data_IF_776817811398
#
_entry.id   IF_776817811398
#
_cell.length_a   1.000
_cell.length_b   1.000
_cell.length_c   1.000
_cell.angle_alpha   90.00
_cell.angle_beta   90.00
_cell.angle_gamma   90.00
#
_symmetry.space_group_name_H-M   'P 1'
#
loop_
_entity.id
_entity.type
_entity.pdbx_description
1 polymer ?
#
# COMPACT_ATOMS: atom_id res chain seq x y z
N UNK A 1 -5.59 21.44 -34.90
CA UNK A 1 -6.60 20.92 -35.16
C UNK A 1 -7.84 21.62 -34.63
N UNK A 2 -7.71 21.86 -33.11
CA UNK A 2 -9.02 21.99 -32.31
C UNK A 2 -9.47 24.08 -32.49
N UNK A 3 -8.08 24.86 -32.81
CA UNK A 3 -8.63 26.28 -32.77
C UNK A 3 -8.46 26.70 -34.81
N UNK A 4 -8.19 25.43 -35.09
CA UNK A 4 -7.96 25.56 -36.73
C UNK A 4 -9.81 25.09 -36.76
N UNK A 5 -10.06 24.39 -36.97
CA UNK A 5 -11.64 24.29 -37.03
C UNK A 5 -12.54 25.16 -35.99
N UNK A 6 -12.30 25.81 -34.86
CA UNK A 6 -13.17 26.67 -34.49
C UNK A 6 -12.79 27.78 -35.42
N UNK A 7 -12.05 27.95 -36.00
CA UNK A 7 -11.60 29.05 -36.86
C UNK A 7 -12.26 28.96 -38.27
N UNK A 8 -12.49 27.74 -38.85
CA UNK A 8 -13.36 27.21 -39.86
C UNK A 8 -14.50 27.64 -39.78
N UNK A 9 -15.32 27.11 -38.12
CA UNK A 9 -16.55 27.53 -38.23
C UNK A 9 -17.20 29.03 -38.19
N UNK A 10 -15.99 29.87 -37.11
CA UNK A 10 -16.37 31.31 -36.91
C UNK A 10 -16.07 31.74 -38.35
N UNK A 11 -15.00 31.94 -39.47
CA UNK A 11 -14.53 32.40 -40.44
C UNK A 11 -14.91 32.01 -42.01
N UNK A 12 -14.74 30.51 -41.89
CA UNK A 12 -15.14 29.86 -43.18
C UNK A 12 -16.49 29.12 -43.53
N UNK A 13 -17.08 29.07 -42.67
CA UNK A 13 -18.59 28.19 -42.72
C UNK A 13 -19.30 29.80 -42.85
N UNK A 14 -19.31 30.92 -42.89
CA UNK A 14 -20.45 31.43 -43.62
C UNK A 14 -19.89 32.29 -44.80
N UNK A 15 -18.57 31.81 -45.51
CA UNK A 15 -17.94 32.63 -46.73
C UNK A 15 -18.47 31.03 -48.04
N UNK A 16 -18.68 30.04 -47.36
CA UNK A 16 -19.31 29.24 -48.06
C UNK A 16 -20.40 28.29 -48.85
N UNK A 17 -21.03 28.34 -49.98
CA UNK A 17 -22.62 27.56 -49.66
C UNK A 17 -22.38 26.46 -49.06
N UNK A 18 -23.81 26.20 -48.14
CA UNK A 18 -23.93 25.00 -47.41
C UNK A 18 -23.64 23.65 -48.00
N UNK A 19 -23.76 22.97 -49.38
CA UNK A 19 -23.43 21.74 -49.72
C UNK A 19 -22.10 21.40 -50.09
N UNK A 20 -21.21 22.45 -49.90
CA UNK A 20 -20.03 22.23 -49.79
C UNK A 20 -19.49 21.57 -48.59
N UNK A 21 -20.31 21.54 -47.21
CA UNK A 21 -20.41 21.01 -45.95
C UNK A 21 -18.36 21.66 -45.61
N UNK A 22 -18.04 22.34 -45.74
CA UNK A 22 -16.24 22.86 -45.35
C UNK A 22 -16.20 22.27 -44.16
N UNK A 23 -16.59 22.99 -43.42
CA UNK A 23 -16.36 22.29 -41.88
C UNK A 23 -16.20 20.99 -41.47
N UNK A 24 -17.34 20.01 -42.08
CA UNK A 24 -16.81 18.22 -42.29
C UNK A 24 -15.91 17.72 -42.90
N UNK A 25 -15.39 18.44 -45.02
CA UNK A 25 -14.10 18.31 -45.14
C UNK A 25 -12.88 18.71 -44.42
N UNK A 26 -12.92 19.86 -43.76
CA UNK A 26 -11.71 19.94 -42.81
C UNK A 26 -12.09 19.06 -41.99
N UNK A 27 -12.61 18.81 -40.91
CA UNK A 27 -12.49 17.78 -39.87
C UNK A 27 -12.29 16.58 -40.04
N UNK A 28 -12.80 15.51 -41.13
CA UNK A 28 -12.61 14.50 -41.90
C UNK A 28 -11.14 14.44 -42.02
N UNK A 29 -10.71 15.68 -43.21
CA UNK A 29 -8.88 15.83 -43.55
C UNK A 29 -8.00 16.16 -42.08
N UNK A 30 -8.23 16.45 -41.09
CA UNK A 30 -8.07 16.73 -40.35
C UNK A 30 -7.41 15.33 -39.53
N UNK A 31 -8.71 14.45 -39.59
CA UNK A 31 -9.05 13.48 -38.85
C UNK A 31 -8.25 12.49 -39.35
N UNK A 32 -8.32 12.23 -40.78
CA UNK A 32 -7.59 11.38 -41.36
C UNK A 32 -6.25 11.05 -41.56
N UNK A 33 -5.24 12.45 -41.19
CA UNK A 33 -4.06 12.86 -40.77
C UNK A 33 -3.65 12.10 -39.54
N UNK A 34 -4.51 12.78 -38.34
CA UNK A 34 -4.82 12.13 -36.85
C UNK A 34 -4.41 10.81 -36.89
N UNK A 35 -5.29 10.16 -37.46
CA UNK A 35 -5.76 8.27 -37.39
C UNK A 35 -4.43 8.17 -37.95
N UNK A 36 -3.46 8.13 -39.19
CA UNK A 36 -2.83 7.85 -39.94
C UNK A 36 -1.80 7.67 -38.68
N UNK A 37 -1.09 9.28 -38.21
CA UNK A 37 -0.22 9.40 -37.78
C UNK A 37 -0.33 8.33 -36.22
N UNK A 38 -1.42 8.09 -35.84
CA UNK A 38 -1.55 7.22 -34.46
C UNK A 38 -1.33 5.87 -35.07
N UNK A 39 -1.73 5.37 -35.87
CA UNK A 39 -1.62 4.78 -37.07
C UNK A 39 -0.59 3.88 -36.94
N UNK A 40 0.84 4.93 -37.53
CA UNK A 40 1.80 4.59 -37.57
C UNK A 40 2.87 4.25 -36.19
N UNK A 41 2.50 5.40 -35.30
CA UNK A 41 2.49 5.07 -33.56
C UNK A 41 2.52 3.78 -33.40
N UNK A 42 1.30 3.47 -33.61
CA UNK A 42 1.13 2.06 -33.20
C UNK A 42 1.49 0.40 -33.76
N UNK A 43 2.44 1.07 -35.12
CA UNK A 43 3.36 -0.14 -35.38
C UNK A 43 4.72 -0.66 -34.73
N UNK A 44 4.88 0.42 -34.09
CA UNK A 44 6.21 0.47 -32.68
C UNK A 44 5.84 -0.50 -31.72
N UNK A 45 7.00 -1.06 -30.69
CA UNK A 45 7.03 -1.55 -29.90
C UNK A 45 6.54 -0.23 -28.72
N UNK A 46 5.18 0.43 -28.36
CA UNK A 46 4.71 1.34 -27.27
C UNK A 46 5.61 0.96 -26.17
N UNK A 47 6.25 1.67 -25.76
CA UNK A 47 6.27 1.50 -23.55
C UNK A 47 5.29 1.58 -22.64
N UNK A 48 4.82 1.37 -21.89
CA UNK A 48 4.07 1.56 -20.47
C UNK A 48 3.47 2.93 -20.53
N UNK A 49 4.09 3.61 -20.79
CA UNK A 49 3.39 5.08 -20.59
C UNK A 49 2.81 5.44 -21.75
N UNK A 50 3.38 5.58 -22.91
CA UNK A 50 2.94 5.78 -24.75
C UNK A 50 2.01 5.08 -24.83
N UNK A 51 1.75 3.86 -24.27
CA UNK A 51 0.68 2.77 -24.17
C UNK A 51 -0.48 3.41 -23.48
N UNK A 52 -0.58 4.29 -22.62
CA UNK A 52 -1.56 4.64 -21.73
C UNK A 52 -1.57 6.23 -22.28
N UNK A 53 -0.51 7.14 -22.53
CA UNK A 53 -1.23 8.11 -23.23
C UNK A 53 -1.53 8.23 -24.77
N UNK A 54 -1.55 7.39 -25.49
CA UNK A 54 -1.80 6.87 -26.81
C UNK A 54 -3.95 6.55 -26.44
N UNK A 55 -3.83 5.42 -25.69
CA UNK A 55 -5.57 5.27 -25.16
C UNK A 55 -6.34 6.73 -24.53
N UNK A 56 -5.56 7.51 -23.64
CA UNK A 56 -6.15 8.01 -23.30
C UNK A 56 -6.48 9.41 -24.64
N UNK A 57 -5.66 9.66 -25.42
CA UNK A 57 -5.57 10.09 -26.59
C UNK A 57 -7.13 9.92 -27.41
N UNK A 58 -7.30 8.67 -27.78
CA UNK A 58 -7.75 7.87 -28.28
C UNK A 58 -9.34 8.27 -27.65
N UNK A 59 -9.64 7.38 -26.39
CA UNK A 59 -10.51 7.15 -25.89
C UNK A 59 -11.33 8.28 -25.24
N UNK A 60 -10.28 9.07 -24.91
CA UNK A 60 -11.03 10.51 -23.78
C UNK A 60 -10.55 11.82 -24.63
N UNK A 61 -9.20 11.91 -24.30
CA UNK A 61 -9.28 13.39 -25.28
C UNK A 61 -9.74 14.30 -26.01
N UNK A 62 -9.24 13.13 -27.01
CA UNK A 62 -9.89 13.13 -28.50
C UNK A 62 -11.03 13.76 -28.25
N UNK A 63 -12.25 12.50 -28.32
CA UNK A 63 -13.42 13.00 -28.45
C UNK A 63 -14.34 13.91 -27.47
N UNK A 64 -13.60 13.75 -26.64
CA UNK A 64 -14.51 14.93 -25.50
C UNK A 64 -13.49 16.51 -25.46
N UNK A 65 -12.57 16.55 -25.25
CA UNK A 65 -11.74 18.25 -25.72
C UNK A 65 -12.13 18.52 -27.36
N UNK A 66 -11.91 17.98 -27.99
CA UNK A 66 -11.87 18.39 -29.51
C UNK A 66 -12.67 18.15 -30.24
N UNK A 67 -13.80 17.00 -30.63
CA UNK A 67 -14.82 16.75 -31.01
C UNK A 67 -16.24 17.21 -29.93
N UNK A 68 -16.04 17.11 -28.76
CA UNK A 68 -17.54 17.50 -28.35
C UNK A 68 -16.86 18.74 -27.59
N UNK A 69 -16.21 19.59 -28.23
CA UNK A 69 -15.87 21.14 -27.98
C UNK A 69 -17.48 22.15 -28.39
N UNK A 70 -17.66 23.07 -27.20
CA UNK A 70 -19.13 23.78 -27.01
C UNK A 70 -19.07 24.50 -28.48
N UNK A 71 -18.18 24.64 -29.26
CA UNK A 71 -18.03 25.79 -30.41
C UNK A 71 -17.87 24.53 -31.67
N UNK A 72 -17.74 23.50 -31.53
CA UNK A 72 -17.58 22.43 -32.60
C UNK A 72 -18.32 20.72 -32.70
N UNK A 73 -19.00 20.45 -31.09
CA UNK A 73 -19.72 19.34 -31.29
C UNK A 73 -21.55 19.69 -32.13
N UNK A 74 -21.93 21.44 -31.97
CA UNK A 74 -23.04 21.12 -33.00
C UNK A 74 -22.91 21.14 -34.79
N UNK A 75 -21.68 21.09 -35.05
CA UNK A 75 -21.12 21.16 -36.36
C UNK A 75 -20.63 19.68 -36.79
N UNK A 76 -20.38 19.39 -35.89
CA UNK A 76 -19.62 17.80 -36.04
C UNK A 76 -20.65 16.77 -35.53
N UNK A 77 -21.68 17.22 -35.33
CA UNK A 77 -22.79 15.94 -34.84
C UNK A 77 -22.95 15.18 -35.85
N UNK A 78 -23.24 15.87 -37.38
CA UNK A 78 -23.48 15.15 -38.82
C UNK A 78 -22.58 14.76 -39.50
N UNK A 79 -21.29 14.88 -39.11
CA UNK A 79 -19.86 14.01 -39.61
C UNK A 79 -19.34 13.14 -38.56
N UNK A 80 -19.47 11.73 -39.09
CA UNK A 80 -19.48 10.45 -38.69
C UNK A 80 -17.76 10.33 -38.27
N UNK A 81 -17.15 10.92 -38.03
CA UNK A 81 -15.68 10.95 -38.17
C UNK A 81 -15.33 9.66 -37.33
N UNK A 82 -15.69 8.88 -36.56
CA UNK A 82 -15.19 7.60 -36.24
C UNK A 82 -13.79 7.54 -35.08
N UNK A 83 -13.16 6.30 -34.98
CA UNK A 83 -12.55 6.66 -33.87
C UNK A 83 -11.02 6.49 -34.58
N UNK A 84 -10.28 7.06 -33.61
CA UNK A 84 -8.75 7.41 -34.39
C UNK A 84 -7.98 6.16 -34.75
N UNK A 85 -8.58 5.02 -33.99
CA UNK A 85 -7.80 3.84 -34.37
C UNK A 85 -8.91 2.63 -34.38
N UNK A 86 -8.40 1.59 -35.29
CA UNK A 86 -9.55 0.86 -35.62
C UNK A 86 -9.74 -0.01 -33.97
N UNK A 87 -11.11 -0.36 -33.64
CA UNK A 87 -11.47 -1.17 -32.16
C UNK A 87 -10.68 -2.58 -32.51
N UNK A 88 -10.34 -3.17 -33.00
CA UNK A 88 -9.49 -4.22 -32.88
C UNK A 88 -7.75 -3.92 -32.35
N UNK A 89 -7.44 -2.72 -32.68
CA UNK A 89 -6.14 -2.40 -32.38
C UNK A 89 -6.50 -1.75 -30.89
N UNK A 90 -7.75 -0.75 -30.91
CA UNK A 90 -7.79 -0.24 -29.88
C UNK A 90 -8.13 -1.67 -28.68
N UNK A 91 -8.63 -2.74 -28.60
CA UNK A 91 -8.95 -3.51 -27.80
C UNK A 91 -7.59 -3.97 -27.31
N UNK A 92 -6.37 -4.21 -28.48
CA UNK A 92 -4.93 -4.98 -28.02
C UNK A 92 -4.11 -4.15 -27.47
N UNK A 93 -4.34 -2.65 -27.45
CA UNK A 93 -3.72 -1.57 -26.56
C UNK A 93 -4.20 -1.37 -25.17
N UNK A 94 -5.71 -1.71 -24.92
CA UNK A 94 -6.34 -1.87 -23.47
C UNK A 94 -5.53 -3.39 -22.88
N UNK A 95 -5.78 -4.30 -23.46
CA UNK A 95 -5.57 -5.51 -22.57
C UNK A 95 -3.68 -5.48 -22.16
N UNK A 96 -2.90 -4.79 -22.89
CA UNK A 96 -1.61 -4.44 -22.84
C UNK A 96 -1.44 -3.65 -22.12
N UNK A 97 -2.45 -2.52 -22.18
CA UNK A 97 -2.48 -1.37 -20.50
C UNK A 97 -2.92 -2.26 -19.49
N UNK A 98 -3.81 -2.88 -19.53
CA UNK A 98 -4.32 -3.92 -18.05
C UNK A 98 -3.41 -4.40 -17.65
N UNK A 99 -2.61 -5.40 -18.77
CA UNK A 99 -1.46 -6.18 -18.13
C UNK A 99 -0.28 -5.67 -17.55
N UNK A 100 0.22 -3.97 -18.13
CA UNK A 100 1.47 -3.60 -17.75
C UNK A 100 0.65 -3.05 -16.98
N UNK A 101 -0.03 -2.44 -16.05
CA UNK A 101 -0.67 -1.17 -15.11
C UNK A 101 -1.00 -2.36 -13.69
N UNK A 102 -1.23 -3.71 -13.89
CA UNK A 102 -1.13 -4.30 -13.02
C UNK A 102 0.04 -5.14 -12.55
N UNK A 103 0.89 -5.38 -13.19
CA UNK A 103 2.87 -5.51 -13.36
C UNK A 103 2.88 -4.73 -12.71
N UNK A 104 3.01 -3.67 -12.85
CA UNK A 104 3.45 -2.28 -12.14
C UNK A 104 2.84 -1.98 -10.57
N UNK A 105 1.66 -2.84 -10.73
CA UNK A 105 1.27 -2.76 -9.16
C UNK A 105 1.71 -3.73 -8.21
N UNK A 106 1.60 -4.34 -8.84
CA UNK A 106 2.35 -6.17 -8.31
C UNK A 106 3.59 -5.61 -7.71
N UNK A 107 4.64 -4.99 -8.32
CA UNK A 107 5.91 -4.80 -8.15
C UNK A 107 6.36 -3.50 -7.45
N UNK A 108 5.55 -2.70 -7.30
CA UNK A 108 5.24 -1.33 -6.56
C UNK A 108 4.71 -1.85 -5.15
N UNK A 109 3.59 -2.41 -4.81
CA UNK A 109 3.31 -3.05 -3.80
C UNK A 109 4.17 -4.31 -3.21
N UNK A 110 4.93 -5.29 -3.78
CA UNK A 110 5.79 -5.92 -3.24
C UNK A 110 6.94 -5.52 -2.69
N UNK A 111 7.30 -4.39 -3.63
CA UNK A 111 8.71 -3.56 -3.29
C UNK A 111 8.53 -2.59 -1.92
N UNK A 112 7.25 -1.74 -1.70
CA UNK A 112 6.55 -1.57 -0.77
C UNK A 112 6.90 -2.66 0.73
N UNK A 113 6.34 -3.96 0.72
CA UNK A 113 6.61 -4.98 1.51
C UNK A 113 7.84 -5.25 2.05
N UNK A 114 8.96 -5.37 0.77
CA UNK A 114 10.47 -5.35 1.20
C UNK A 114 11.08 -4.55 1.78
N UNK A 115 10.66 -2.83 1.81
CA UNK A 115 11.44 -1.91 2.09
C UNK A 115 10.82 -1.70 3.96
N UNK A 116 9.16 -1.84 4.41
CA UNK A 116 8.89 -2.12 5.44
C UNK A 116 9.24 -3.62 6.19
N UNK A 117 9.62 -4.64 5.83
CA UNK A 117 10.19 -5.62 6.24
C UNK A 117 11.82 -5.37 6.52
N UNK A 118 12.38 -4.33 5.52
CA UNK A 118 13.63 -4.34 6.46
C UNK A 118 13.73 -3.22 6.95
N UNK A 119 12.65 -2.36 7.37
CA UNK A 119 12.68 -1.31 8.59
C UNK A 119 13.19 -2.47 9.56
N UNK A 120 11.44 -3.44 10.17
CA UNK A 120 11.21 -4.42 11.17
C UNK A 120 12.66 -4.84 11.54
N UNK A 121 13.53 -5.17 10.39
CA UNK A 121 14.70 -6.13 10.74
C UNK A 121 15.70 -5.16 11.04
N UNK A 122 15.88 -4.03 11.47
CA UNK A 122 17.12 -2.92 11.28
C UNK A 122 16.25 -2.68 12.80
N UNK A 123 15.28 -2.88 13.64
CA UNK A 123 14.67 -2.39 14.49
C UNK A 123 14.44 -0.78 14.40
N UNK A 124 13.74 -0.34 13.44
CA UNK A 124 13.70 1.04 13.35
C UNK A 124 12.37 1.15 13.63
N UNK A 125 11.91 2.19 14.59
CA UNK A 125 10.94 2.31 15.63
C UNK A 125 9.89 2.64 14.69
N UNK A 126 8.68 2.10 14.78
CA UNK A 126 7.42 2.92 13.99
C UNK A 126 6.82 4.21 14.19
N UNK A 127 6.31 4.47 13.36
CA UNK A 127 5.60 6.59 13.19
C UNK A 127 4.87 6.23 14.55
N UNK A 128 4.18 7.69 15.37
CA UNK A 128 3.57 7.96 16.14
C UNK A 128 2.82 8.94 16.01
N UNK A 129 1.40 8.41 15.43
CA UNK A 129 0.60 9.79 15.36
C UNK A 129 -0.49 9.66 16.45
N UNK A 130 -0.77 10.54 17.18
CA UNK A 130 -1.80 10.64 17.90
C UNK A 130 -1.47 9.66 19.28
N UNK A 131 -0.51 9.62 19.38
CA UNK A 131 0.11 8.34 20.56
C UNK A 131 -0.30 6.64 20.42
N UNK A 132 -0.48 6.43 18.84
CA UNK A 132 -0.56 5.14 18.23
C UNK A 132 0.32 5.05 17.17
N UNK A 133 0.83 3.48 17.21
CA UNK A 133 1.87 3.42 16.49
C UNK A 133 1.13 2.68 15.08
N UNK A 134 1.87 3.35 13.60
CA UNK A 134 1.58 3.43 12.71
C UNK A 134 2.74 3.22 11.52
N UNK A 135 2.18 2.53 10.70
CA UNK A 135 3.23 1.76 9.34
C UNK A 135 2.53 2.86 7.84
N UNK A 136 3.01 3.32 7.20
CA UNK A 136 2.92 3.93 5.95
C UNK A 136 2.22 2.94 5.13
N UNK A 137 2.96 1.52 5.23
CA UNK A 137 2.36 0.59 4.74
C UNK A 137 0.86 0.41 3.75
N UNK A 138 0.08 0.23 4.69
CA UNK A 138 -1.11 0.31 4.58
C UNK A 138 -1.59 1.24 3.75
N UNK A 139 -1.09 2.51 3.89
CA UNK A 139 -1.43 4.06 3.07
C UNK A 139 -0.76 3.74 1.68
N UNK A 140 0.74 3.63 2.08
CA UNK A 140 0.90 3.05 0.09
C UNK A 140 0.59 2.18 -0.68
N UNK A 141 0.05 1.14 0.17
CA UNK A 141 -0.32 -0.13 -0.70
C UNK A 141 -2.02 0.57 -1.40
N UNK A 142 -3.18 1.18 -0.50
CA UNK A 142 -4.35 1.76 -0.74
C UNK A 142 -3.91 2.30 -1.89
N UNK A 143 -2.85 3.58 -1.70
CA UNK A 143 -2.91 4.46 -2.83
C UNK A 143 -2.24 4.28 -4.08
N UNK A 144 -1.61 3.05 -4.31
CA UNK A 144 -1.13 2.17 -5.40
C UNK A 144 -2.06 1.79 -6.27
N UNK A 145 -3.04 0.74 -5.28
CA UNK A 145 -4.14 0.75 -6.05
C UNK A 145 -4.98 1.77 -6.50
N UNK A 146 -5.70 2.36 -5.55
CA UNK A 146 -6.73 3.51 -6.17
C UNK A 146 -5.86 4.34 -7.74
N UNK A 147 -4.58 4.28 -7.37
CA UNK A 147 -3.97 5.12 -8.27
C UNK A 147 -4.01 4.22 -10.02
N UNK A 148 -3.88 3.51 -9.96
CA UNK A 148 -3.84 2.20 -11.22
C UNK A 148 -5.37 2.06 -11.19
N UNK A 149 -6.43 1.95 -10.50
CA UNK A 149 -7.91 1.98 -10.97
C UNK A 149 -8.02 3.87 -11.31
N UNK A 150 -7.80 4.86 -10.97
CA UNK A 150 -8.14 6.11 -11.54
C UNK A 150 -7.35 6.20 -12.65
N UNK A 151 -6.51 5.75 -13.11
CA UNK A 151 -5.62 5.44 -14.28
C UNK A 151 -6.03 5.01 -15.63
N UNK A 152 -6.75 3.91 -15.15
CA UNK A 152 -7.84 3.25 -15.68
C UNK A 152 -9.29 4.12 -16.51
N UNK A 153 -10.12 4.59 -15.44
CA UNK A 153 -10.63 5.35 -15.33
C UNK A 153 -10.72 6.40 -16.22
N UNK A 154 -9.72 7.24 -16.51
CA UNK A 154 -9.25 8.28 -17.01
C UNK A 154 -9.09 7.53 -18.30
N UNK A 155 -9.30 6.51 -19.07
CA UNK A 155 -8.77 6.34 -20.29
C UNK A 155 -10.91 5.86 -20.83
N UNK A 156 -10.88 5.35 -19.98
CA UNK A 156 -13.12 5.02 -19.89
C UNK A 156 -13.01 4.27 -18.88
N UNK A 157 -14.49 4.72 -18.64
CA UNK A 157 -15.24 3.36 -16.97
C UNK A 157 -14.87 2.11 -17.15
N UNK A 158 -15.72 1.68 -18.36
CA UNK A 158 -15.36 0.30 -18.88
C UNK A 158 -14.08 -0.24 -18.27
N UNK A 159 -13.06 0.42 -19.04
CA UNK A 159 -11.56 0.21 -18.42
C UNK A 159 -11.06 -0.39 -17.19
N UNK A 160 -11.38 0.58 -16.34
CA UNK A 160 -11.60 1.30 -14.82
C UNK A 160 -12.91 -0.40 -14.27
N UNK A 161 -13.69 -0.89 -14.46
CA UNK A 161 -14.32 -1.46 -14.38
C UNK A 161 -13.65 -2.81 -14.23
N UNK A 162 -12.94 -3.23 -15.78
CA UNK A 162 -12.87 -3.89 -16.14
C UNK A 162 -10.78 -4.68 -15.02
N UNK A 163 -10.74 -3.28 -15.07
CA UNK A 163 -9.28 -3.14 -13.93
C UNK A 163 -9.41 -3.84 -12.73
N UNK A 164 -10.40 -3.47 -12.06
CA UNK A 164 -11.11 -3.39 -10.55
C UNK A 164 -10.54 -4.98 -10.44
N UNK A 165 -11.10 -5.90 -10.58
CA UNK A 165 -11.55 -7.38 -10.01
C UNK A 165 -9.77 -7.60 -10.03
N UNK A 166 -9.03 -7.33 -10.84
CA UNK A 166 -7.20 -7.67 -11.25
C UNK A 166 -6.70 -7.64 -10.23
N UNK A 167 -7.29 -5.77 -9.79
CA UNK A 167 -6.34 -4.92 -8.60
C UNK A 167 -6.54 -5.86 -7.83
N UNK A 168 -7.71 -6.59 -7.44
CA UNK A 168 -8.26 -6.90 -5.89
C UNK A 168 -7.40 -8.68 -5.88
N UNK A 169 -7.36 -8.97 -6.89
CA UNK A 169 -6.40 -10.36 -6.93
C UNK A 169 -5.01 -10.23 -6.70
N UNK A 170 -4.31 -8.71 -7.07
CA UNK A 170 -3.20 -8.37 -7.04
C UNK A 170 -2.92 -8.23 -5.13
N UNK A 171 -4.29 -7.50 -4.82
CA UNK A 171 -4.22 -7.21 -3.46
C UNK A 171 -4.22 -8.28 -2.72
N UNK A 172 -5.21 -9.27 -2.61
CA UNK A 172 -5.34 -10.81 -2.18
C UNK A 172 -4.02 -11.21 -2.36
N UNK A 173 -3.21 -11.43 -3.05
CA UNK A 173 -1.69 -11.98 -3.47
C UNK A 173 -0.57 -11.38 -2.18
N UNK A 174 -1.24 -9.82 -2.32
CA UNK A 174 0.07 -8.84 -1.34
C UNK A 174 -0.21 -9.10 0.12
N UNK A 175 -1.47 -9.52 -0.03
CA UNK A 175 -1.84 -9.43 1.56
C UNK A 175 -1.17 -10.93 2.63
N UNK A 176 -1.38 -11.67 1.44
CA UNK A 176 -0.76 -13.47 1.59
C UNK A 176 0.33 -13.27 2.13
N UNK A 177 1.02 -12.62 1.43
CA UNK A 177 2.75 -12.04 1.46
C UNK A 177 3.00 -11.32 2.28
N UNK A 178 2.54 -10.45 2.78
CA UNK A 178 2.57 -9.37 4.13
C UNK A 178 2.23 -10.29 5.08
N UNK A 179 1.71 -11.38 5.46
CA UNK A 179 1.03 -11.91 6.21
C UNK A 179 2.06 -12.96 6.88
N UNK A 180 2.68 -14.07 5.65
CA UNK A 180 3.93 -14.08 6.00
C UNK A 180 5.30 -13.69 6.07
N UNK A 181 5.43 -12.95 5.59
CA UNK A 181 6.38 -11.58 5.70
C UNK A 181 6.44 -11.61 7.10
N UNK A 182 5.50 -10.73 8.19
CA UNK A 182 5.17 -10.51 9.63
C UNK A 182 5.35 -12.19 10.36
N UNK A 183 4.88 -12.87 10.31
CA UNK A 183 4.98 -14.19 10.86
C UNK A 183 6.48 -14.76 11.23
N UNK A 184 7.18 -14.50 9.34
CA UNK A 184 8.33 -14.47 9.96
C UNK A 184 9.34 -13.60 10.46
N UNK A 185 8.80 -12.51 10.84
CA UNK A 185 9.12 -11.15 11.45
C UNK A 185 8.60 -11.82 13.32
N UNK A 186 7.61 -12.53 13.37
CA UNK A 186 7.21 -12.60 14.83
C UNK A 186 8.37 -13.79 15.11
N UNK A 187 8.56 -14.96 14.32
CA UNK A 187 9.12 -15.87 14.74
C UNK A 187 11.37 -14.99 15.02
N UNK A 188 11.50 -14.55 14.54
CA UNK A 188 13.16 -14.20 14.20
C UNK A 188 13.50 -12.47 15.19
N UNK A 189 12.68 -11.54 15.19
CA UNK A 189 12.93 -10.51 15.84
C UNK A 189 12.39 -9.82 17.13
N UNK A 190 12.48 -10.99 17.49
CA UNK A 190 11.50 -11.43 19.07
C UNK A 190 12.39 -10.32 20.35
N UNK A 191 13.65 -10.52 20.11
CA UNK A 191 15.00 -9.60 20.65
C UNK A 191 15.31 -7.97 20.58
N UNK A 192 13.83 -7.71 19.32
CA UNK A 192 14.15 -6.32 18.95
C UNK A 192 13.57 -5.17 19.87
N UNK A 193 14.13 -4.07 20.29
CA UNK A 193 13.66 -3.08 21.22
C UNK A 193 12.44 -2.64 20.84
N UNK A 194 11.96 -2.33 19.70
CA UNK A 194 11.05 -1.58 18.82
C UNK A 194 10.11 -3.22 18.90
N UNK A 195 10.17 -4.32 18.97
CA UNK A 195 9.43 -5.72 18.69
C UNK A 195 7.99 -5.17 18.58
N UNK A 196 7.73 -4.83 20.13
CA UNK A 196 6.09 -4.65 20.08
C UNK A 196 5.76 -3.70 19.75
N UNK A 197 5.90 -2.41 19.51
CA UNK A 197 5.71 -1.34 18.62
C UNK A 197 5.54 -1.33 17.30
N UNK A 198 6.22 -2.11 16.44
CA UNK A 198 6.15 -2.75 15.56
C UNK A 198 5.09 -4.11 15.34
N UNK A 199 4.93 -4.96 16.12
CA UNK A 199 3.68 -5.68 16.36
C UNK A 199 2.37 -5.06 16.49
N UNK A 200 2.31 -4.11 17.12
CA UNK A 200 1.18 -3.21 17.26
C UNK A 200 0.66 -2.37 15.61
N UNK A 201 1.80 -1.73 15.35
CA UNK A 201 1.62 -0.79 13.55
C UNK A 201 0.97 -1.96 13.41
N UNK A 202 1.67 -2.80 12.47
CA UNK A 202 1.19 -3.97 12.17
C UNK A 202 -0.53 -4.65 11.86
N UNK A 203 -0.58 -4.42 13.32
CA UNK A 203 -2.15 -5.24 13.49
C UNK A 203 -3.08 -3.39 13.31
N UNK A 204 -2.53 -2.31 13.98
CA UNK A 204 -3.14 -1.01 13.29
C UNK A 204 -3.36 -1.21 11.74
N UNK A 205 -2.37 -1.16 10.97
CA UNK A 205 -2.60 -1.85 9.67
C UNK A 205 -3.58 -2.16 8.72
N UNK A 206 -4.70 -2.91 10.04
CA UNK A 206 -5.57 -3.97 9.64
C UNK A 206 -6.98 -3.16 9.52
N UNK A 207 -6.87 -1.18 10.11
CA UNK A 207 -7.97 -0.86 10.06
C UNK A 207 -8.12 -0.26 8.63
N UNK A 208 -7.13 -0.16 7.75
CA UNK A 208 -7.77 1.49 6.71
C UNK A 208 -7.50 -0.04 5.90
N UNK A 209 -7.11 -1.06 5.61
CA UNK A 209 -7.70 -2.34 4.48
C UNK A 209 -9.24 -2.60 4.61
N UNK A 210 -9.38 -2.88 5.98
CA UNK A 210 -10.89 -3.32 6.36
C UNK A 210 -11.42 -1.80 5.71
N UNK A 211 -11.27 -0.66 6.07
CA UNK A 211 -12.22 0.44 5.52
C UNK A 211 -12.24 0.70 3.90
N UNK A 212 -10.83 0.35 3.37
CA UNK A 212 -11.03 0.92 2.14
C UNK A 212 -11.49 -0.40 1.42
N UNK A 213 -11.61 -1.63 1.71
CA UNK A 213 -12.69 -2.75 1.01
C UNK A 213 -13.87 -2.57 0.78
N UNK A 214 -14.85 -1.58 1.91
CA UNK A 214 -15.66 -1.70 2.28
C UNK A 214 -16.19 -0.33 1.60
N UNK A 215 -15.53 0.87 2.02
CA UNK A 215 -15.85 2.05 1.33
C UNK A 215 -15.42 2.64 -0.17
N UNK A 216 -14.08 2.08 -0.15
CA UNK A 216 -13.62 2.63 -1.60
C UNK A 216 -13.86 1.86 -2.84
N UNK A 217 -13.74 0.24 -2.19
CA UNK A 217 -13.50 -0.91 -3.46
C UNK A 217 -15.13 -1.47 -3.63
N UNK A 218 -15.84 -0.96 -2.41
CA UNK A 218 -17.72 -1.36 -2.34
C UNK A 218 -17.41 -2.89 -2.72
N UNK A 219 -16.61 -3.62 -2.08
CA UNK A 219 -16.03 -5.47 -2.21
C UNK A 219 -17.66 -6.36 -1.68
N UNK A 220 -17.96 -6.91 -2.58
CA UNK A 220 -19.27 -7.95 -2.36
C UNK A 220 -18.80 -8.94 -1.03
N UNK A 221 -19.88 -9.42 -0.16
CA UNK A 221 -19.17 -9.35 1.34
C UNK A 221 -18.43 -10.87 1.34
N UNK A 222 -18.71 -11.82 0.50
CA UNK A 222 -17.97 -12.94 0.71
C UNK A 222 -16.72 -12.59 -0.17
N UNK A 223 -16.34 -11.80 -1.57
CA UNK A 223 -15.18 -12.02 -1.77
C UNK A 223 -14.49 -10.91 -0.41
N UNK A 224 -14.70 -10.15 0.13
CA UNK A 224 -14.38 -9.42 1.29
C UNK A 224 -13.73 -9.94 2.52
N UNK A 225 -14.75 -10.99 2.50
CA UNK A 225 -14.29 -12.34 3.69
C UNK A 225 -13.53 -12.59 3.61
N UNK A 226 -12.82 -13.28 2.32
CA UNK A 226 -11.66 -13.75 1.55
C UNK A 226 -10.51 -13.40 1.58
N UNK A 227 -10.74 -11.90 1.00
CA UNK A 227 -9.69 -10.66 1.36
C UNK A 227 -8.92 -10.10 2.56
N UNK A 228 -10.03 -10.37 3.77
CA UNK A 228 -9.61 -9.75 4.66
C UNK A 228 -8.70 -10.94 5.53
N UNK A 229 -9.52 -12.17 5.61
CA UNK A 229 -8.42 -14.06 6.04
C UNK A 229 -6.96 -13.33 6.23
N UNK A 230 -6.22 -13.20 5.74
CA UNK A 230 -4.60 -12.90 5.91
C UNK A 230 -4.51 -11.91 7.02
N UNK A 231 -5.28 -10.96 6.99
CA UNK A 231 -5.20 -9.58 7.60
C UNK A 231 -5.65 -10.12 9.37
N UNK A 232 -6.96 -10.83 9.17
CA UNK A 232 -7.17 -11.60 10.22
C UNK A 232 -6.15 -12.28 11.07
N UNK A 233 -5.52 -13.12 10.29
CA UNK A 233 -4.42 -14.64 10.35
C UNK A 233 -3.28 -13.88 11.22
N UNK A 234 -2.80 -12.43 10.72
CA UNK A 234 -1.74 -11.64 10.82
C UNK A 234 -2.47 -11.10 12.41
N UNK A 235 -3.55 -10.57 12.40
CA UNK A 235 -4.10 -9.76 13.62
C UNK A 235 -4.21 -10.75 15.00
N UNK A 236 -4.19 -11.93 14.96
CA UNK A 236 -4.83 -12.83 15.56
C UNK A 236 -3.30 -13.44 15.89
N UNK A 237 -2.37 -13.77 15.20
CA UNK A 237 -0.26 -14.18 15.26
C UNK A 237 -0.33 -12.92 16.51
N UNK A 238 -0.06 -11.50 16.07
CA UNK A 238 0.26 -10.21 16.68
C UNK A 238 -0.41 -10.26 18.07
N UNK A 239 -1.89 -10.31 18.15
CA UNK A 239 -2.43 -10.49 19.65
C UNK A 239 -1.76 -11.63 20.16
N UNK A 240 -1.77 -12.93 19.98
CA UNK A 240 -1.15 -14.20 20.44
C UNK A 240 0.11 -13.65 21.03
N UNK A 241 0.94 -13.30 20.13
CA UNK A 241 2.84 -12.91 20.49
C UNK A 241 2.24 -11.51 21.51
N UNK A 242 1.57 -10.11 21.87
CA UNK A 242 1.70 -9.21 22.87
C UNK A 242 1.03 -9.57 23.79
N UNK A 243 0.15 -11.10 24.03
CA UNK A 243 -0.78 -11.46 25.32
C UNK A 243 0.51 -12.58 25.40
N UNK A 244 0.98 -12.88 25.01
CA UNK A 244 1.82 -14.84 25.27
C UNK A 244 2.95 -14.23 26.49
N UNK A 245 3.51 -13.35 27.20
CA UNK A 245 4.21 -13.09 28.37
C UNK A 245 2.90 -12.87 29.28
N UNK A 246 2.05 -11.76 28.84
CA UNK A 246 0.64 -11.47 30.20
C UNK A 246 0.09 -13.33 30.99
N UNK A 247 -0.36 -13.97 29.52
CA UNK A 247 -0.12 -15.06 29.75
C UNK A 247 0.59 -16.22 30.36
N UNK A 248 1.56 -15.54 30.14
CA UNK A 248 2.79 -16.52 31.21
C UNK A 248 2.59 -16.79 32.65
N UNK A 249 2.86 -15.01 32.65
CA UNK A 249 2.85 -14.69 34.34
C UNK A 249 1.48 -14.81 35.19
N UNK A 250 -0.05 -15.00 34.31
CA UNK A 250 -1.18 -15.56 34.87
C UNK A 250 -0.99 -16.94 35.18
N UNK A 251 -0.54 -17.56 34.12
CA UNK A 251 -0.66 -19.12 35.07
C UNK A 251 0.02 -19.81 35.67
N UNK A 252 0.92 -19.20 36.36
CA UNK A 252 1.56 -19.69 37.97
C UNK A 252 0.23 -19.42 39.45
N UNK A 253 -0.44 -18.00 38.72
CA UNK A 253 -1.72 -17.34 39.67
C UNK A 253 -2.97 -18.24 39.97
N UNK A 254 -2.93 -18.45 38.34
CA UNK A 254 -4.59 -19.77 38.21
C UNK A 254 -4.17 -20.97 38.58
N UNK A 255 -2.65 -21.15 39.03
CA UNK A 255 -2.45 -22.24 40.36
C UNK A 255 -2.81 -21.96 40.97
N UNK A 256 -2.42 -21.33 41.89
CA UNK A 256 -2.99 -20.78 43.02
C UNK A 256 -4.26 -21.63 43.44
N UNK A 257 -5.28 -21.15 43.15
CA UNK A 257 -6.94 -21.40 43.40
C UNK A 257 -6.77 -23.05 43.73
N UNK A 258 -5.91 -23.84 42.44
CA UNK A 258 -5.70 -25.48 42.79
C UNK A 258 -4.86 -25.75 43.98
N UNK A 259 -3.90 -24.96 44.41
CA UNK A 259 -2.72 -25.51 45.28
C UNK A 259 -3.36 -25.14 46.77
N UNK A 260 -4.34 -24.01 47.00
CA UNK A 260 -4.86 -23.44 48.21
C UNK A 260 -6.17 -24.12 48.12
N UNK A 261 -6.38 -24.89 47.57
CA UNK A 261 -7.64 -25.71 47.46
C UNK A 261 -9.01 -24.79 47.92
N UNK A 262 -8.74 -23.74 46.95
CA UNK A 262 -9.95 -22.55 47.02
C UNK A 262 -10.05 -22.05 48.55
N UNK A 263 -9.24 -22.03 49.42
CA UNK A 263 -9.04 -21.51 50.61
C UNK A 263 -9.50 -19.54 50.76
N UNK A 264 -8.83 -18.98 49.42
CA UNK A 264 -8.58 -17.33 49.30
C UNK A 264 -9.06 -17.43 47.84
N UNK A 265 -10.04 -17.19 47.43
CA UNK A 265 -9.63 -17.21 45.94
C UNK A 265 -10.29 -15.97 45.41
N UNK A 266 -11.16 -15.08 46.06
CA UNK A 266 -11.17 -13.72 45.85
C UNK A 266 -10.16 -12.70 45.86
N UNK A 267 -9.09 -12.94 47.03
CA UNK A 267 -7.76 -12.15 46.86
C UNK A 267 -6.52 -12.84 45.61
N UNK A 268 -6.74 -14.28 45.67
CA UNK A 268 -6.20 -14.86 43.85
C UNK A 268 -6.30 -14.17 42.74
N UNK A 269 -7.97 -13.69 42.57
CA UNK A 269 -8.30 -13.32 41.47
C UNK A 269 -8.02 -11.68 41.52
N UNK A 270 -8.17 -10.76 42.59
CA UNK A 270 -7.34 -9.78 42.83
C UNK A 270 -6.21 -9.08 42.32
N UNK A 271 -5.15 -10.08 42.66
CA UNK A 271 -4.15 -10.32 42.06
C UNK A 271 -4.04 -10.53 40.88
N UNK A 272 -4.56 -11.25 40.09
CA UNK A 272 -4.83 -11.90 38.49
C UNK A 272 -5.30 -10.43 37.84
N UNK A 273 -6.14 -9.57 38.10
CA UNK A 273 -6.82 -9.00 37.34
C UNK A 273 -5.49 -7.44 38.08
N UNK A 274 -4.86 -7.51 38.89
CA UNK A 274 -3.64 -6.15 39.11
C UNK A 274 -3.19 -6.75 38.46
N UNK A 275 -2.78 -7.73 38.22
CA UNK A 275 -1.37 -8.04 37.04
C UNK A 275 -1.71 -7.84 35.69
N UNK A 276 -3.67 -8.08 35.37
CA UNK A 276 -3.61 -7.50 34.25
C UNK A 276 -3.98 -6.33 33.83
N UNK A 277 -4.27 -5.49 34.59
CA UNK A 277 -4.12 -3.76 34.92
C UNK A 277 -2.98 -3.34 34.36
N UNK A 278 -1.73 -3.73 35.19
CA UNK A 278 -0.65 -3.35 35.04
C UNK A 278 -0.06 -3.36 33.52
N UNK A 279 -0.18 -4.17 33.23
CA UNK A 279 -0.25 -4.34 31.91
C UNK A 279 -0.75 -3.45 30.29
N UNK A 280 -1.91 -3.08 30.88
CA UNK A 280 -3.22 -2.32 30.35
C UNK A 280 -2.26 -1.15 29.54
N UNK A 281 -1.32 -0.56 30.05
CA UNK A 281 -0.97 0.62 29.80
C UNK A 281 -0.31 0.22 27.93
N UNK A 282 -0.17 -0.72 28.11
CA UNK A 282 1.21 -0.72 26.95
C UNK A 282 0.42 -1.19 25.77
N UNK A 283 -0.98 -2.05 26.26
CA UNK A 283 -1.59 -1.74 25.06
C UNK A 283 -2.13 -0.35 24.64
N UNK A 284 -2.30 0.62 25.12
CA UNK A 284 -2.14 2.34 24.56
C UNK A 284 -2.21 2.68 23.04
N UNK A 285 -1.18 1.97 22.50
CA UNK A 285 -0.48 2.30 20.95
C UNK A 285 -1.27 1.71 20.19
N UNK A 286 -2.31 1.12 20.66
CA UNK A 286 -2.99 -0.57 19.32
C UNK A 286 -4.45 0.71 18.95
N UNK A 287 -4.81 0.70 18.15
CA UNK A 287 -6.58 1.61 17.45
C UNK A 287 -7.52 0.90 18.35
N UNK A 288 -8.48 1.74 19.03
CA UNK A 288 -9.55 1.53 19.90
C UNK A 288 -10.49 0.23 19.70
N UNK A 289 -11.04 -0.53 18.22
CA UNK A 289 -11.21 -1.32 17.89
C UNK A 289 -10.64 -2.50 17.99
N UNK A 290 -9.37 -2.14 17.88
CA UNK A 290 -8.16 -3.47 17.94
C UNK A 290 -7.96 -3.72 20.24
N UNK A 291 -8.38 -2.65 20.79
CA UNK A 291 -8.02 -2.75 21.47
C UNK A 291 -9.30 -3.39 22.69
N UNK A 292 -10.79 -3.23 22.08
CA UNK A 292 -11.92 -3.62 22.54
C UNK A 292 -11.57 -4.84 22.02
N UNK A 293 -11.28 -5.18 20.99
CA UNK A 293 -11.50 -6.87 20.41
C UNK A 293 -10.24 -7.34 21.30
N UNK A 294 -9.15 -6.78 21.84
CA UNK A 294 -7.91 -7.43 22.98
C UNK A 294 -8.28 -8.00 24.24
N UNK A 295 -9.33 -6.52 24.75
CA UNK A 295 -9.62 -6.86 25.83
C UNK A 295 -10.96 -8.15 25.93
N UNK A 296 -11.48 -8.42 24.76
CA UNK A 296 -12.25 -9.72 24.93
C UNK A 296 -11.64 -10.57 24.48
N UNK A 297 -10.61 -10.67 24.59
CA UNK A 297 -9.43 -12.32 24.22
C UNK A 297 -9.22 -12.35 25.72
N UNK A 298 -8.54 -11.06 26.17
CA UNK A 298 -8.20 -11.39 27.46
C UNK A 298 -9.40 -11.50 28.25
N UNK A 299 -10.48 -10.96 28.40
CA UNK A 299 -11.64 -11.78 29.13
C UNK A 299 -12.26 -13.79 28.88
N UNK A 300 -12.35 -13.32 27.67
CA UNK A 300 -12.15 -15.26 27.23
C UNK A 300 -11.39 -15.95 27.93
N UNK A 301 -9.90 -15.27 27.69
CA UNK A 301 -8.99 -16.37 28.59
C UNK A 301 -9.12 -16.63 30.23
N UNK A 302 -9.61 -15.91 30.81
CA UNK A 302 -9.40 -15.15 32.32
C UNK A 302 -10.54 -16.36 32.66
N UNK A 303 -11.47 -16.37 32.03
CA UNK A 303 -13.11 -16.66 32.29
C UNK A 303 -12.52 -18.30 31.82
N UNK A 304 -12.14 -18.44 30.76
CA UNK A 304 -11.97 -20.00 30.25
C UNK A 304 -10.75 -20.48 31.40
N UNK A 305 -9.62 -20.13 31.21
CA UNK A 305 -8.73 -20.72 32.72
C UNK A 305 -9.22 -20.68 33.96
N UNK A 306 -10.33 -19.74 34.69
CA UNK A 306 -10.68 -19.88 35.81
C UNK A 306 -11.97 -21.34 35.49
N UNK A 307 -12.50 -21.39 34.76
CA UNK A 307 -13.44 -22.41 34.72
C UNK A 307 -12.77 -23.80 34.20
N UNK A 308 -11.72 -23.89 33.82
CA UNK A 308 -10.71 -24.92 33.82
C UNK A 308 -10.17 -25.19 35.49
N UNK A 309 -10.31 -24.35 36.19
CA UNK A 309 -9.48 -24.85 37.24
C UNK A 309 -10.67 -25.35 38.35
N UNK A 310 -11.95 -24.91 38.31
CA UNK A 310 -12.89 -25.76 38.79
C UNK A 310 -12.92 -27.35 38.05
N UNK A 311 -12.94 -27.36 36.99
CA UNK A 311 -12.80 -28.88 36.52
C UNK A 311 -11.77 -29.44 36.60
N UNK A 312 -10.93 -29.20 37.44
CA UNK A 312 -9.54 -29.92 37.79
C UNK A 312 -10.27 -31.18 38.71
N UNK A 313 -10.96 -31.54 39.06
CA UNK A 313 -11.72 -32.58 40.47
C UNK A 313 -10.83 -32.27 41.59
N UNK A 314 -10.15 -31.30 42.03
CA UNK A 314 -8.67 -30.93 43.06
C UNK A 314 -9.59 -30.78 44.31
N UNK A 315 -10.95 -30.32 44.15
CA UNK A 315 -11.79 -29.77 45.51
C UNK A 315 -13.09 -30.96 45.42
N UNK A 316 -12.91 -31.66 46.40
CA UNK A 316 -14.47 -32.18 46.59
C UNK A 316 -15.51 -32.00 48.01
N UNK A 317 -16.46 -31.38 47.73
CA UNK A 317 -17.21 -30.50 48.74
C UNK A 317 -18.06 -31.43 49.59
N UNK A 318 -18.14 -32.05 50.53
CA UNK A 318 -18.74 -32.75 51.51
C UNK A 318 -20.13 -32.63 52.06
N UNK A 319 -20.25 -31.23 52.42
CA UNK A 319 -21.76 -30.38 53.02
C UNK A 319 -21.95 -29.71 51.83
N UNK A 320 -23.89 -29.13 51.97
CA UNK A 320 -24.18 -28.04 51.22
C UNK A 320 -24.02 -26.69 51.35
N UNK A 321 -23.06 -26.57 52.87
CA UNK A 321 -22.58 -25.14 53.26
C UNK A 321 -21.24 -25.19 52.42
N UNK A 322 -20.90 -25.92 52.92
CA UNK A 322 -19.55 -25.40 51.85
C UNK A 322 -19.54 -25.59 50.29
N UNK A 323 -20.69 -26.06 49.00
CA UNK A 323 -21.20 -25.88 47.88
C UNK A 323 -21.61 -24.43 48.03
N UNK A 324 -22.49 -23.83 48.56
CA UNK A 324 -23.23 -22.86 48.92
C UNK A 324 -22.16 -21.53 48.90
N UNK A 325 -20.92 -21.50 50.16
CA UNK A 325 -20.34 -21.04 49.85
C UNK A 325 -19.16 -20.92 49.09
N UNK A 326 -18.93 -21.95 48.09
CA UNK A 326 -17.86 -21.84 46.95
C UNK A 326 -18.79 -20.77 45.62
N UNK A 327 -20.13 -21.25 45.56
CA UNK A 327 -20.83 -20.57 44.77
C UNK A 327 -20.66 -19.11 44.67
N UNK A 328 -21.06 -18.83 46.35
CA UNK A 328 -20.98 -17.16 46.52
C UNK A 328 -19.74 -16.70 46.17
N UNK A 329 -18.27 -17.91 46.12
CA UNK A 329 -17.28 -16.95 45.82
C UNK A 329 -16.93 -17.01 44.14
N UNK A 330 -17.36 -17.85 43.95
CA UNK A 330 -17.70 -18.06 42.10
C UNK A 330 -18.47 -17.04 41.41
N UNK A 331 -19.87 -16.44 41.99
CA UNK A 331 -20.21 -15.51 41.88
C UNK A 331 -19.76 -13.80 42.33
N UNK A 332 -19.24 -13.88 43.45
CA UNK A 332 -18.10 -12.86 43.88
C UNK A 332 -17.13 -12.20 42.87
N UNK A 333 -16.34 -13.69 42.29
CA UNK A 333 -15.29 -13.48 41.06
C UNK A 333 -15.63 -13.14 39.81
N UNK A 334 -16.58 -13.97 39.38
CA UNK A 334 -17.80 -13.86 38.26
C UNK A 334 -17.75 -12.15 38.02
N UNK A 335 -18.26 -11.57 39.27
CA UNK A 335 -18.63 -9.95 39.13
C UNK A 335 -17.38 -9.48 39.07
N UNK A 336 -16.48 -10.06 39.29
CA UNK A 336 -14.82 -9.13 39.50
C UNK A 336 -14.38 -8.81 38.26
N UNK A 337 -14.42 -10.09 37.44
CA UNK A 337 -13.87 -10.38 36.14
C UNK A 337 -14.38 -9.51 35.63
N UNK A 338 -16.02 -8.79 34.99
CA UNK A 338 -16.87 -8.49 34.54
C UNK A 338 -16.98 -7.04 34.88
N UNK A 339 -16.75 -6.49 35.83
CA UNK A 339 -16.49 -5.01 36.54
C UNK A 339 -15.04 -4.58 36.11
N UNK A 340 -14.20 -5.54 35.97
CA UNK A 340 -12.80 -4.94 35.38
C UNK A 340 -12.70 -4.77 34.07
N UNK A 341 -13.38 -5.60 33.26
CA UNK A 341 -13.27 -5.76 31.68
C UNK A 341 -14.30 -4.64 31.14
N UNK A 342 -15.37 -4.47 31.63
CA UNK A 342 -16.46 -3.66 31.93
C UNK A 342 -15.59 -1.67 32.08
N UNK A 343 -14.57 -1.54 33.02
CA UNK A 343 -14.45 -0.49 33.36
C UNK A 343 -13.35 -0.13 32.51
N UNK A 344 -12.43 -1.21 31.61
CA UNK A 344 -11.13 -0.80 30.81
C UNK A 344 -11.92 -0.57 29.24
N UNK A 345 -13.16 -1.46 29.10
CA UNK A 345 -13.74 -1.38 28.03
C UNK A 345 -14.16 0.21 27.76
N UNK A 346 -13.59 1.52 27.06
CA UNK A 346 -13.78 2.83 26.80
C UNK A 346 -15.07 2.79 25.97
N UNK A 347 -16.08 4.03 27.16
CA UNK A 347 -17.76 3.90 26.63
C UNK A 347 -17.51 4.65 24.32
N UNK A 348 -17.93 3.16 24.22
CA UNK A 348 -18.43 3.10 22.51
C UNK A 348 -18.83 4.56 22.11
N UNK A 349 -17.57 5.45 21.21
CA UNK A 349 -17.78 6.52 21.05
C UNK A 349 -19.32 6.12 19.74
N UNK A 350 -20.31 7.26 19.28
CA UNK A 350 -21.18 7.15 18.26
C UNK A 350 -20.16 7.03 17.24
N UNK A 351 -20.72 6.10 16.04
CA UNK A 351 -20.14 6.09 15.00
C UNK A 351 -19.46 7.47 14.42
N UNK A 352 -18.34 7.60 14.31
CA UNK A 352 -18.11 9.32 13.37
C UNK A 352 -18.40 8.58 11.97
N UNK A 353 -18.52 9.41 11.10
CA UNK A 353 -19.01 9.54 9.52
C UNK A 353 -17.30 9.35 9.22
N UNK A 354 -17.25 8.56 8.44
CA UNK A 354 -16.16 8.50 7.44
C UNK A 354 -15.46 9.85 7.18
N UNK A 355 -14.19 10.39 7.45
CA UNK A 355 -13.50 11.84 6.97
C UNK A 355 -13.25 11.43 5.71
N UNK A 356 -13.93 12.31 4.91
CA UNK A 356 -13.90 12.56 3.51
C UNK A 356 -12.45 12.90 3.63
N UNK A 357 -11.51 11.92 3.00
CA UNK A 357 -10.17 11.94 2.17
C UNK A 357 -9.96 12.72 0.63
N UNK A 358 -10.48 14.12 0.48
CA UNK A 358 -10.83 14.90 -0.69
C UNK A 358 -10.01 14.68 -1.40
N UNK A 359 -9.86 14.23 -2.67
CA UNK A 359 -8.71 14.23 -3.70
C UNK A 359 -8.81 15.72 -3.77
N UNK A 360 -7.46 16.30 -3.40
CA UNK A 360 -7.18 18.18 -3.59
C UNK A 360 -7.20 17.97 -5.17
N UNK A 361 -8.37 19.63 -5.33
CA UNK A 361 -8.26 20.20 -6.48
C UNK A 361 -7.04 20.12 -7.22
N UNK A 362 -6.74 20.40 -8.77
CA UNK A 362 -5.77 20.55 -9.69
C UNK A 362 -5.27 21.85 -9.37
N UNK A 363 -3.64 22.02 -9.25
CA UNK A 363 -2.92 23.12 -8.92
C UNK A 363 -3.30 24.33 -10.23
N UNK A 364 -4.06 25.50 -9.96
CA UNK A 364 -4.21 26.62 -10.43
C UNK A 364 -3.46 27.27 -10.11
N UNK A 365 -2.75 28.16 -11.32
CA UNK A 365 -1.22 28.78 -11.06
C UNK A 365 -1.32 29.63 -9.74
N UNK A 366 -0.15 29.78 -9.21
CA UNK A 366 0.69 30.84 -8.63
C UNK A 366 1.75 30.83 -7.57
N UNK A 367 2.69 31.31 -8.22
CA UNK A 367 3.88 31.16 -6.78
C UNK A 367 4.64 30.66 -5.67
N UNK A 368 4.90 30.01 -6.03
CA UNK A 368 6.58 30.32 -5.20
C UNK A 368 6.56 30.49 -3.29
N UNK A 369 7.02 29.29 -2.65
CA UNK A 369 7.62 29.50 -1.42
C UNK A 369 8.62 27.95 -1.31
N UNK A 370 9.85 28.12 -1.37
CA UNK A 370 10.75 26.78 -1.38
C UNK A 370 11.40 26.54 0.23
N UNK A 371 10.95 24.65 0.43
CA UNK A 371 11.25 24.53 1.95
C UNK A 371 12.18 23.29 0.80
N UNK A 372 13.20 22.64 1.67
CA UNK A 372 14.16 21.48 1.00
C UNK A 372 13.87 20.80 1.50
N UNK A 373 13.67 19.44 1.51
CA UNK A 373 13.60 17.98 2.02
C UNK A 373 13.96 16.97 0.94
N UNK A 374 14.57 16.11 0.13
CA UNK A 374 15.01 15.69 -0.88
C UNK A 374 15.01 14.02 -0.77
N UNK A 375 13.99 13.31 -2.03
CA UNK A 375 14.41 12.00 -2.25
C UNK A 375 14.25 12.19 -3.89
N UNK A 376 15.55 11.33 -4.50
CA UNK A 376 15.40 10.68 -6.02
C UNK A 376 14.95 11.29 -6.67
N UNK A 377 16.27 11.73 -7.51
CA UNK A 377 16.23 11.87 -8.76
C UNK A 377 16.76 10.52 -9.83
N UNK A 378 15.74 9.82 -10.78
CA UNK A 378 16.69 9.27 -11.70
C UNK A 378 17.09 9.97 -12.63
N UNK A 379 17.94 8.80 -13.64
CA UNK A 379 18.89 9.75 -14.67
C UNK A 379 18.01 10.57 -15.86
N UNK A 380 18.16 11.99 -15.94
CA UNK A 380 17.49 11.84 -17.43
C UNK A 380 18.93 12.50 -18.27
N UNK A 381 19.54 11.42 -19.22
CA UNK A 381 20.11 12.03 -20.30
C UNK A 381 19.29 12.89 -21.13
N UNK A 382 19.58 14.22 -21.61
CA UNK A 382 18.85 14.90 -22.71
C UNK A 382 20.03 14.69 -24.04
N UNK A 383 19.37 14.74 -25.16
CA UNK A 383 19.52 14.28 -26.62
C UNK A 383 19.83 15.93 -26.67
N UNK A 384 20.54 16.72 -27.37
CA UNK A 384 20.77 18.13 -28.18
C UNK A 384 20.46 18.21 -29.45
N UNK A 385 19.17 19.08 -29.84
CA UNK A 385 18.99 19.09 -30.93
C UNK A 385 19.92 20.09 -31.89
N UNK A 386 20.43 19.44 -33.23
CA UNK A 386 21.45 19.74 -34.21
C UNK A 386 20.62 21.04 -34.70
N UNK A 387 21.34 21.90 -35.96
CA UNK A 387 21.06 22.77 -36.41
C UNK A 387 20.67 24.34 -35.98
N UNK A 388 20.79 25.38 -36.38
CA UNK A 388 21.81 25.62 -37.39
C UNK A 388 21.97 27.40 -37.00
N UNK A 389 22.36 28.20 -38.14
CA UNK A 389 23.41 28.36 -38.13
C UNK A 389 24.07 30.19 -37.80
N UNK A 390 25.33 30.74 -37.06
CA UNK A 390 25.99 31.68 -37.04
C UNK A 390 26.05 32.90 -37.45
N UNK A 391 26.24 34.17 -36.56
CA UNK A 391 26.64 35.31 -37.27
C UNK A 391 28.03 35.52 -36.79
N UNK A 392 29.06 35.98 -36.98
CA UNK A 392 30.52 36.65 -36.74
C UNK A 392 30.57 38.40 -36.78
N UNK A 393 31.47 38.56 -35.54
CA UNK A 393 31.98 39.69 -35.28
C UNK A 393 32.11 39.86 -33.35
N UNK A 394 33.38 39.94 -33.05
CA UNK A 394 35.20 40.78 -33.37
C UNK A 394 35.31 41.72 -32.82
N UNK A 395 36.76 41.53 -32.66
CA UNK A 395 37.35 42.57 -31.83
C UNK A 395 37.35 42.35 -30.05
N UNK A 396 38.40 42.06 -29.55
CA UNK A 396 39.86 42.51 -30.00
C UNK A 396 40.78 41.60 -28.38
N UNK A 397 41.92 41.67 -28.40
CA UNK A 397 43.19 41.82 -27.68
C UNK A 397 44.04 42.24 -27.72
N UNK A 398 44.78 42.59 -26.83
CA UNK A 398 46.23 41.42 -26.48
C UNK A 398 46.57 41.56 -25.45
N UNK A 399 47.74 40.47 -24.90
CA UNK A 399 48.58 40.42 -24.09
C UNK A 399 48.97 40.55 -23.10
N UNK A 400 49.60 39.67 -21.63
CA UNK A 400 50.94 38.91 -21.73
C UNK A 400 50.55 38.67 -20.45
N UNK A 401 51.38 37.18 -20.15
CA UNK A 401 52.92 36.51 -20.82
C UNK A 401 52.73 35.28 -20.37
N UNK A 402 53.92 34.21 -20.61
CA UNK A 402 54.21 33.10 -19.52
C UNK A 402 55.87 33.43 -19.40
N UNK A 403 56.16 32.54 -18.14
CA UNK A 403 56.87 31.41 -18.55
C UNK A 403 56.61 30.38 -17.60
N UNK A 404 57.06 29.58 -17.77
CA UNK A 404 57.75 27.88 -16.92
C UNK A 404 58.97 28.02 -16.93
N UNK A 405 59.60 26.57 -16.67
CA UNK A 405 59.51 25.70 -15.61
C UNK A 405 60.09 24.89 -14.41
N UNK A 406 59.72 23.59 -14.21
CA UNK A 406 61.26 22.53 -13.91
C UNK A 406 60.73 21.99 -11.96
N UNK A 407 60.58 21.01 -12.07
CA UNK A 407 60.89 20.22 -10.69
C UNK A 407 60.33 18.60 -10.82
N UNK A 408 61.14 18.20 -10.56
CA UNK A 408 61.28 16.28 -10.69
C UNK A 408 62.50 16.15 -10.07
N UNK A 409 62.34 15.02 -9.11
CA UNK A 409 63.37 13.70 -9.00
C UNK A 409 61.94 12.71 -7.75
N UNK A 410 62.12 11.14 -7.53
CA UNK A 410 62.65 10.47 -8.64
C UNK A 410 62.70 8.91 -7.47
N UNK A 411 62.24 7.91 -7.85
CA UNK A 411 62.40 6.64 -7.59
C UNK A 411 61.82 6.07 -5.65
N UNK A 412 61.97 5.09 -5.20
CA UNK A 412 61.84 3.96 -5.17
C UNK A 412 61.05 2.64 -5.16
N UNK A 413 60.22 1.75 -4.80
CA UNK A 413 60.88 0.37 -5.23
C UNK A 413 60.01 -0.39 -5.85
N UNK A 414 60.46 -1.52 -6.01
CA UNK A 414 59.96 -2.64 -6.55
C UNK A 414 59.06 -3.61 -5.22
N UNK A 415 58.52 -4.62 -5.88
CA UNK A 415 58.21 -6.15 -5.79
C UNK A 415 57.30 -6.93 -6.51
N UNK A 416 57.35 -7.34 -7.53
CA UNK A 416 56.01 -8.20 -7.81
C UNK A 416 55.99 -9.96 -7.01
N UNK A 417 55.06 -10.83 -7.75
CA UNK A 417 54.75 -11.79 -6.38
C UNK A 417 55.39 -13.15 -7.31
N UNK A 418 54.85 -14.56 -6.61
CA UNK A 418 55.05 -15.82 -7.06
C UNK A 418 54.05 -15.95 -7.28
N UNK A 419 53.90 -17.00 -8.09
CA UNK A 419 52.57 -18.12 -8.59
C UNK A 419 52.27 -19.36 -8.09
N UNK A 420 50.95 -19.52 -8.23
CA UNK A 420 50.18 -20.71 -8.25
C UNK A 420 51.16 -22.24 -7.61
N UNK A 421 50.29 -23.15 -7.06
CA UNK A 421 49.75 -24.55 -7.50
C UNK A 421 48.33 -24.68 -7.86
N UNK A 422 48.14 -25.96 -8.34
CA UNK A 422 46.68 -26.49 -8.90
C UNK A 422 47.51 -27.79 -7.74
N UNK A 423 45.94 -28.62 -7.57
CA UNK A 423 45.88 -30.02 -8.28
C UNK A 423 44.42 -30.41 -7.99
N UNK A 424 43.70 -30.98 -8.91
CA UNK A 424 42.62 -32.02 -8.78
C UNK A 424 41.18 -32.05 -8.03
N UNK A 425 40.79 -32.09 -8.86
CA UNK A 425 38.95 -32.64 -8.69
C UNK A 425 39.08 -33.82 -8.67
N UNK A 426 37.30 -34.46 -8.70
CA UNK A 426 36.30 -34.37 -7.69
C UNK A 426 35.96 -35.51 -7.42
N UNK A 427 34.79 -35.90 -6.62
CA UNK A 427 33.70 -36.50 -6.35
C UNK A 427 32.45 -36.19 -5.80
N UNK A 428 31.62 -37.40 -6.55
CA UNK A 428 30.12 -36.85 -6.81
C UNK A 428 29.51 -38.05 -5.94
N UNK A 429 27.93 -38.50 -5.98
CA UNK A 429 27.21 -38.46 -4.56
C UNK A 429 27.07 -40.15 -4.62
N UNK A 430 26.17 -40.74 -3.33
CA UNK A 430 25.58 -41.73 -3.36
C UNK A 430 24.26 -41.62 -2.55
N UNK A 431 23.14 -42.32 -3.33
CA UNK A 431 21.92 -41.94 -3.29
C UNK A 431 21.20 -43.36 -2.50
N UNK A 432 19.81 -43.88 -2.17
CA UNK A 432 18.65 -44.90 -1.85
C UNK A 432 19.26 -45.41 -0.26
N UNK A 433 18.52 -44.73 0.42
CA UNK A 433 17.23 -45.96 0.60
C UNK A 433 17.67 -47.01 1.52
N UNK A 434 16.93 -47.10 3.02
CA UNK A 434 15.64 -47.54 3.14
C UNK A 434 15.34 -46.95 4.57
#
# INVERSE_FOLDING_TARGET
MKEDLEAVVERLKPLFPADIRVVAAYAESYHAEFASQLSALTQFELCPRDTYMLLLWVQNLYPNDILNSPKLAPELQGVRLGTLLPPTQIQLLEARFLSNEVTRVRELMARALELESKSWTKDEAPLRLNSRCFSELAIHIIQIISQGQAKAESITLDLGTQIKPLLLEELARFLRSYQRAFDGFLERCRQLRNYRANVIANINNCLPFRTSLEQQWQTPPDLRSSLLRPLNELKSHGFDTLLQSLFGDLKPLFKRFTQTRWAAPQQTLEEIVSAVAERMPEFSELQDCFREELLEAVHLHLVKEYIARLCKRRLVLKTAEQQQQLAGHVQANAQLIQQFCTQNVSPRPPSQPPMVVGCPPAPSSSRARTSSLGLFKPDQVRPEPLWAPGHDSGQGQPLSTKPVPAGLPSHLAARRPPQARRDHSPARPQCHQD
#
